data_IF_748195340104
#
_entry.id   IF_748195340104
#
_cell.length_a   1.000
_cell.length_b   1.000
_cell.length_c   1.000
_cell.angle_alpha   90.00
_cell.angle_beta   90.00
_cell.angle_gamma   90.00
#
_symmetry.space_group_name_H-M   'P 1'
#
loop_
_entity.id
_entity.type
_entity.pdbx_description
1 polymer ?
#
# COMPACT_ATOMS: atom_id res chain seq x y z
N UNK A 1 -23.51 53.18 -12.02
CA UNK A 1 -22.62 54.17 -12.77
C UNK A 1 -22.10 54.40 -11.27
N UNK A 2 -20.67 53.95 -11.51
CA UNK A 2 -19.45 54.57 -12.29
C UNK A 2 -18.08 53.67 -11.48
N UNK A 3 -18.02 52.87 -12.80
CA UNK A 3 -16.29 52.20 -12.65
C UNK A 3 -15.24 52.46 -12.14
N UNK A 4 -14.53 51.88 -11.26
CA UNK A 4 -13.38 51.60 -10.51
C UNK A 4 -12.44 51.74 -11.91
N UNK A 5 -11.08 52.56 -11.35
CA UNK A 5 -9.95 52.36 -12.18
C UNK A 5 -9.51 51.26 -12.44
N UNK A 6 -8.57 50.94 -13.69
CA UNK A 6 -7.36 49.85 -13.68
C UNK A 6 -6.08 50.20 -13.24
N UNK A 7 -5.21 49.68 -13.15
CA UNK A 7 -3.65 49.85 -13.32
C UNK A 7 -3.17 49.96 -12.25
N UNK A 8 -1.77 49.07 -11.60
CA UNK A 8 -1.27 48.16 -12.48
C UNK A 8 0.56 48.09 -12.06
N UNK A 9 1.49 47.94 -10.98
CA UNK A 9 2.93 47.67 -10.92
C UNK A 9 3.42 46.63 -10.57
N UNK A 10 4.21 46.18 -11.73
CA UNK A 10 5.04 45.15 -11.43
C UNK A 10 6.07 44.75 -10.86
N UNK A 11 6.91 43.67 -10.11
CA UNK A 11 7.82 43.71 -9.68
C UNK A 11 8.21 42.04 -9.76
N UNK A 12 8.96 41.70 -10.88
CA UNK A 12 9.74 40.21 -10.82
C UNK A 12 11.08 40.60 -10.37
N UNK A 13 11.35 39.74 -9.11
CA UNK A 13 12.82 39.02 -8.67
C UNK A 13 12.94 38.15 -9.35
N UNK A 14 14.12 37.92 -10.03
CA UNK A 14 15.02 36.63 -10.46
C UNK A 14 16.00 36.22 -9.07
N UNK A 15 15.68 35.29 -9.11
CA UNK A 15 16.81 34.80 -7.99
C UNK A 15 17.43 33.49 -8.60
N UNK A 16 19.26 33.90 -8.97
CA UNK A 16 19.90 32.83 -9.51
C UNK A 16 20.40 32.26 -8.68
N UNK A 17 20.78 30.64 -8.47
CA UNK A 17 21.36 29.66 -7.71
C UNK A 17 22.37 28.90 -8.69
N UNK A 18 23.80 29.23 -8.79
CA UNK A 18 24.48 28.29 -9.07
C UNK A 18 25.87 27.40 -7.96
N UNK A 19 25.29 26.30 -9.20
CA UNK A 19 26.61 25.58 -7.96
C UNK A 19 27.61 24.98 -8.71
N UNK A 20 28.85 24.97 -8.79
CA UNK A 20 30.12 24.50 -9.59
C UNK A 20 30.05 23.06 -9.00
N UNK A 21 30.63 22.85 -10.18
CA UNK A 21 31.43 21.44 -10.30
C UNK A 21 32.77 21.10 -9.46
N UNK A 22 33.00 19.53 -9.18
CA UNK A 22 34.40 19.09 -9.02
C UNK A 22 34.79 18.50 -7.96
N UNK A 23 34.99 17.08 -7.37
CA UNK A 23 35.51 16.09 -8.48
C UNK A 23 36.34 15.00 -7.80
N UNK A 24 36.49 13.72 -8.40
CA UNK A 24 36.79 12.80 -8.34
C UNK A 24 38.32 12.80 -7.63
N UNK A 25 38.74 11.73 -6.81
CA UNK A 25 39.93 11.15 -6.55
C UNK A 25 39.89 9.72 -5.57
N UNK A 26 40.33 8.62 -5.94
CA UNK A 26 40.35 7.79 -5.27
C UNK A 26 41.66 6.98 -6.24
N UNK A 27 42.77 6.93 -4.87
CA UNK A 27 44.10 5.92 -5.48
C UNK A 27 44.78 5.63 -4.30
N UNK A 28 45.29 4.36 -4.33
CA UNK A 28 46.06 3.39 -3.13
C UNK A 28 45.77 2.51 -3.26
N UNK A 29 46.64 1.91 -4.37
CA UNK A 29 47.00 0.64 -4.56
C UNK A 29 48.47 0.00 -3.65
N UNK A 30 48.21 -0.92 -2.34
CA UNK A 30 49.40 -1.21 -1.17
C UNK A 30 49.32 -2.82 -1.44
N UNK A 31 50.02 -3.60 -2.03
CA UNK A 31 50.34 -4.49 -1.76
C UNK A 31 51.88 -4.88 -0.75
N UNK A 32 51.52 -6.05 0.19
CA UNK A 32 52.17 -6.74 0.68
C UNK A 32 51.70 -7.80 1.49
N UNK A 33 51.96 -8.81 0.85
CA UNK A 33 53.01 -10.23 0.93
C UNK A 33 52.47 -11.17 2.62
N UNK A 34 52.20 -11.90 2.62
CA UNK A 34 52.34 -13.18 3.49
C UNK A 34 51.44 -13.92 4.77
N UNK A 35 51.22 -14.83 4.79
CA UNK A 35 51.18 -16.10 5.67
C UNK A 35 50.38 -16.51 6.27
N UNK A 36 49.70 -17.67 6.29
CA UNK A 36 49.39 -18.71 7.47
C UNK A 36 48.24 -18.81 7.95
N UNK A 37 47.35 -19.79 7.29
CA UNK A 37 46.07 -20.68 8.48
C UNK A 37 45.64 -20.17 9.70
N UNK A 38 44.45 -20.17 9.86
CA UNK A 38 43.43 -21.17 10.73
C UNK A 38 42.09 -20.95 10.21
N UNK A 39 41.38 -22.37 10.49
CA UNK A 39 39.86 -22.37 10.83
C UNK A 39 39.31 -21.44 11.41
N UNK A 40 37.83 -21.01 11.12
CA UNK A 40 36.34 -21.07 11.66
C UNK A 40 35.66 -20.47 10.91
N UNK A 41 34.36 -21.26 11.10
CA UNK A 41 33.09 -21.37 10.69
C UNK A 41 32.59 -19.74 10.81
N UNK A 42 31.95 -19.20 10.07
CA UNK A 42 31.85 -17.63 10.27
C UNK A 42 29.76 -18.22 9.12
N UNK A 43 28.92 -18.33 10.52
CA UNK A 43 27.65 -18.14 9.85
C UNK A 43 27.81 -16.61 9.28
N UNK A 44 27.07 -16.51 8.15
CA UNK A 44 26.32 -15.12 7.74
C UNK A 44 25.08 -14.88 8.08
N UNK A 45 25.19 -14.13 9.53
CA UNK A 45 24.17 -13.31 10.16
C UNK A 45 24.14 -12.20 8.57
N UNK A 46 22.88 -12.79 8.15
CA UNK A 46 22.24 -11.43 7.40
C UNK A 46 21.53 -10.69 7.94
N UNK A 47 21.61 -9.57 8.08
CA UNK A 47 21.57 -7.90 8.77
C UNK A 47 19.84 -8.50 8.13
N UNK A 48 18.85 -7.66 8.50
CA UNK A 48 17.58 -7.71 7.98
C UNK A 48 17.65 -6.06 7.60
N UNK A 49 17.05 -6.29 6.37
CA UNK A 49 16.98 -5.22 5.15
C UNK A 49 16.03 -4.03 6.04
N UNK A 50 16.42 -2.93 5.62
CA UNK A 50 15.79 -1.76 6.08
C UNK A 50 13.98 -1.89 5.55
N UNK A 51 13.07 -1.51 6.13
CA UNK A 51 11.69 -1.67 6.05
C UNK A 51 11.36 -0.70 4.65
N UNK A 52 10.69 -1.26 3.61
CA UNK A 52 10.73 -0.93 2.44
C UNK A 52 9.45 0.11 2.80
N UNK A 53 9.69 1.71 2.59
CA UNK A 53 8.61 2.67 2.95
C UNK A 53 7.25 2.64 2.08
N UNK A 54 6.41 1.86 2.79
CA UNK A 54 4.80 2.36 2.57
C UNK A 54 4.94 3.67 1.73
N UNK A 55 4.30 4.09 0.82
CA UNK A 55 3.73 4.99 0.18
C UNK A 55 3.04 6.19 0.79
N UNK A 56 4.21 6.81 1.36
CA UNK A 56 3.38 7.99 2.75
C UNK A 56 2.39 8.73 2.18
N UNK A 57 0.87 8.46 2.98
CA UNK A 57 -0.75 9.03 2.68
C UNK A 57 0.04 10.78 2.82
N UNK A 58 0.10 11.47 2.15
CA UNK A 58 0.15 13.19 1.74
C UNK A 58 -1.36 13.64 2.14
N UNK A 59 -1.93 13.52 3.46
CA UNK A 59 -3.34 13.94 3.32
C UNK A 59 -3.90 14.32 4.43
N UNK A 60 -4.82 15.18 5.00
CA UNK A 60 -5.44 15.40 5.80
C UNK A 60 -6.00 14.84 6.71
N UNK A 61 -6.58 13.20 6.50
CA UNK A 61 -6.85 12.45 7.03
C UNK A 61 -6.20 11.44 8.03
N UNK A 62 -6.23 11.24 9.64
CA UNK A 62 -5.47 10.15 9.87
C UNK A 62 -5.55 8.78 9.18
N UNK A 63 -4.02 7.99 9.35
CA UNK A 63 -4.42 6.88 9.09
C UNK A 63 -3.94 5.83 9.43
N UNK A 64 -3.82 4.57 8.88
CA UNK A 64 -3.10 3.47 9.84
C UNK A 64 -1.60 3.72 9.90
N UNK A 65 -1.23 3.91 8.48
CA UNK A 65 0.43 4.33 8.99
C UNK A 65 0.69 5.31 10.00
N UNK A 66 0.08 6.37 10.09
CA UNK A 66 0.17 7.29 11.11
C UNK A 66 -0.47 6.77 12.60
N UNK A 67 -1.01 5.72 12.56
CA UNK A 67 -1.02 5.01 14.37
C UNK A 67 0.06 4.56 14.45
N UNK A 68 0.60 3.49 12.99
CA UNK A 68 1.27 2.75 13.54
C UNK A 68 2.52 3.45 13.91
N UNK A 69 3.35 4.34 13.10
CA UNK A 69 4.17 5.36 13.38
C UNK A 69 4.21 5.71 14.85
N UNK A 70 2.93 6.94 15.29
CA UNK A 70 2.99 7.25 16.20
C UNK A 70 3.09 6.59 17.61
N UNK A 71 2.58 5.43 17.46
CA UNK A 71 2.73 4.38 18.90
C UNK A 71 3.52 3.71 18.88
N UNK A 72 4.60 3.70 18.05
CA UNK A 72 5.92 2.95 17.83
C UNK A 72 5.35 1.15 17.60
N UNK A 73 4.20 0.80 16.87
CA UNK A 73 3.92 -0.33 16.22
C UNK A 73 4.81 -1.07 15.69
N UNK A 74 5.67 -1.90 15.68
CA UNK A 74 6.70 -2.60 14.63
C UNK A 74 5.60 -3.27 13.67
N UNK A 75 5.50 -2.46 12.31
CA UNK A 75 5.04 -3.75 10.84
C UNK A 75 5.90 -4.35 10.13
N UNK A 76 5.47 -5.38 9.88
CA UNK A 76 6.28 -6.46 9.18
C UNK A 76 5.35 -7.01 8.27
N UNK A 77 5.38 -6.93 6.95
CA UNK A 77 4.43 -7.33 5.81
C UNK A 77 5.02 -8.62 5.76
N UNK A 78 3.67 -9.25 5.29
CA UNK A 78 3.59 -11.12 5.07
C UNK A 78 3.62 -11.61 4.01
N UNK A 79 3.60 -12.38 3.82
CA UNK A 79 3.65 -13.33 2.58
C UNK A 79 2.93 -14.32 2.20
N UNK A 80 2.01 -15.04 1.44
CA UNK A 80 1.39 -16.46 1.57
C UNK A 80 2.77 -17.50 1.58
N UNK A 81 2.24 -18.03 2.91
CA UNK A 81 2.86 -19.02 3.13
C UNK A 81 3.83 -18.97 4.05
N UNK A 82 4.23 -17.36 4.78
CA UNK A 82 5.27 -17.13 5.62
C UNK A 82 4.96 -18.16 6.47
N UNK A 83 5.78 -18.61 7.56
CA UNK A 83 5.73 -19.34 8.34
C UNK A 83 4.89 -18.83 9.58
N UNK A 84 3.84 -19.41 10.46
CA UNK A 84 3.20 -18.76 11.88
C UNK A 84 2.04 -17.63 11.16
N UNK A 85 1.92 -17.41 9.88
CA UNK A 85 1.03 -16.21 9.90
C UNK A 85 -0.08 -17.02 9.63
N UNK A 86 -1.47 -16.00 9.54
CA UNK A 86 -2.52 -17.02 8.97
C UNK A 86 -2.95 -17.20 7.59
N UNK A 87 -3.52 -18.22 7.67
CA UNK A 87 -3.71 -19.11 6.22
C UNK A 87 -4.86 -18.04 5.83
N UNK A 88 -4.39 -17.14 4.49
CA UNK A 88 -5.96 -16.90 3.93
C UNK A 88 -6.07 -16.84 2.38
N UNK A 89 -7.08 -17.70 2.17
CA UNK A 89 -7.39 -18.18 0.77
C UNK A 89 -8.76 -17.22 0.57
N UNK A 90 -7.98 -16.15 -0.43
CA UNK A 90 -8.78 -15.71 -1.69
C UNK A 90 -9.44 -16.56 -2.81
N UNK A 91 -10.32 -16.40 -3.30
CA UNK A 91 -11.15 -16.97 -4.20
C UNK A 91 -10.72 -16.11 -5.34
N UNK A 92 -10.56 -17.08 -6.36
CA UNK A 92 -10.72 -16.18 -8.12
C UNK A 92 -11.77 -16.17 -8.48
N UNK A 93 -12.31 -14.75 -8.29
CA UNK A 93 -13.96 -14.34 -9.27
C UNK A 93 -13.98 -14.88 -10.61
N UNK A 94 -15.08 -15.22 -11.15
CA UNK A 94 -15.25 -15.40 -12.25
C UNK A 94 -14.63 -14.25 -13.59
N UNK A 95 -13.64 -14.81 -14.46
CA UNK A 95 -13.21 -13.46 -15.13
C UNK A 95 -12.25 -13.06 -14.44
N UNK A 96 -11.76 -13.51 -13.95
CA UNK A 96 -10.23 -12.84 -12.62
C UNK A 96 -9.37 -13.80 -12.94
N UNK A 97 -8.16 -13.40 -12.89
CA UNK A 97 -7.19 -14.06 -12.67
C UNK A 97 -5.97 -13.85 -11.55
N UNK A 98 -5.00 -14.45 -11.21
CA UNK A 98 -3.50 -13.99 -10.67
C UNK A 98 -2.68 -13.19 -11.42
N UNK A 99 -2.76 -12.08 -11.39
CA UNK A 99 -2.04 -11.32 -11.82
C UNK A 99 -0.48 -11.49 -12.08
N UNK A 100 0.22 -12.72 -11.88
CA UNK A 100 1.46 -13.63 -12.39
C UNK A 100 2.83 -12.35 -11.94
N UNK A 101 2.97 -12.07 -13.09
CA UNK A 101 4.83 -11.01 -12.92
C UNK A 101 4.15 -9.21 -12.81
N UNK A 102 2.87 -9.27 -12.62
CA UNK A 102 2.08 -8.06 -12.70
C UNK A 102 2.16 -7.34 -10.89
N UNK A 103 2.06 -8.93 -10.08
CA UNK A 103 1.96 -8.75 -8.67
C UNK A 103 2.92 -7.89 -8.04
N UNK A 104 2.52 -6.80 -7.26
CA UNK A 104 3.63 -6.14 -6.79
C UNK A 104 4.73 -6.88 -6.00
N UNK A 105 5.85 -6.66 -5.85
CA UNK A 105 6.83 -7.47 -4.91
C UNK A 105 6.31 -6.94 -3.17
N UNK A 106 5.89 -6.36 -3.05
CA UNK A 106 5.15 -5.94 -1.46
C UNK A 106 3.66 -6.67 -1.15
N UNK A 107 3.07 -7.29 -2.29
CA UNK A 107 1.59 -7.61 -1.90
C UNK A 107 1.94 -9.01 -1.60
N UNK A 108 0.63 -9.64 -0.70
CA UNK A 108 -0.03 -10.84 -0.52
C UNK A 108 0.21 -11.59 -1.96
N UNK A 109 -1.23 -10.70 -2.75
CA UNK A 109 -1.49 -11.59 -3.89
C UNK A 109 -2.00 -10.78 -4.31
N UNK A 110 -2.13 -10.80 -6.21
CA UNK A 110 -3.07 -9.57 -6.76
C UNK A 110 -3.69 -10.89 -8.15
N UNK A 111 -5.04 -10.11 -8.03
CA UNK A 111 -5.54 -10.32 -9.18
C UNK A 111 -6.07 -9.20 -10.13
N UNK A 112 -6.56 -9.55 -11.45
CA UNK A 112 -6.88 -8.97 -12.36
C UNK A 112 -7.68 -9.56 -13.69
N UNK A 113 -8.44 -8.49 -14.21
CA UNK A 113 -9.55 -9.56 -14.60
C UNK A 113 -8.97 -9.58 -16.70
N UNK A 114 -9.41 -10.81 -16.88
CA UNK A 114 -8.87 -11.75 -17.70
C UNK A 114 -10.20 -10.88 -19.28
N UNK A 115 -11.09 -9.63 -19.09
CA UNK A 115 -11.75 -9.36 -19.85
C UNK A 115 -10.90 -8.73 -20.92
N UNK A 116 -11.03 -9.11 -21.93
CA UNK A 116 -10.10 -8.72 -23.78
C UNK A 116 -10.91 -6.90 -23.67
N UNK A 117 -11.99 -6.89 -23.35
CA UNK A 117 -12.38 -5.07 -23.56
C UNK A 117 -11.60 -4.36 -22.68
N UNK A 118 -11.23 -4.73 -21.60
CA UNK A 118 -10.42 -3.96 -20.69
C UNK A 118 -9.00 -4.10 -20.50
N UNK A 119 -8.17 -5.02 -21.43
CA UNK A 119 -7.05 -5.15 -21.56
C UNK A 119 -6.19 -4.36 -21.34
N UNK A 120 -6.52 -2.69 -22.40
CA UNK A 120 -5.21 -1.69 -22.15
C UNK A 120 -5.28 -1.28 -20.75
N UNK A 121 -6.24 -1.36 -19.74
CA UNK A 121 -5.97 -0.60 -18.38
C UNK A 121 -7.44 -1.88 -17.38
N UNK A 122 -6.56 -2.75 -17.19
CA UNK A 122 -8.17 -3.68 -16.22
C UNK A 122 -8.22 -3.79 -14.82
N UNK A 123 -9.06 -3.40 -14.35
CA UNK A 123 -9.02 -3.53 -13.21
C UNK A 123 -8.47 -4.95 -11.97
N UNK A 124 -8.21 -4.11 -11.22
CA UNK A 124 -7.18 -5.24 -10.10
C UNK A 124 -7.68 -4.99 -8.89
N UNK A 125 -7.13 -6.37 -7.88
CA UNK A 125 -7.43 -6.18 -7.00
C UNK A 125 -6.64 -6.66 -6.17
N UNK A 126 -5.61 -5.94 -5.30
CA UNK A 126 -4.57 -6.04 -4.75
C UNK A 126 -4.65 -6.59 -3.45
N UNK A 127 -3.92 -7.57 -2.76
CA UNK A 127 -4.29 -8.52 -1.23
C UNK A 127 -2.88 -7.32 -1.05
N UNK A 128 -2.87 -7.20 0.37
CA UNK A 128 -1.51 -6.42 1.04
C UNK A 128 -2.02 -7.73 2.53
N UNK A 129 -0.96 -8.08 3.36
CA UNK A 129 -0.95 -8.40 4.62
C UNK A 129 0.59 -7.91 5.21
N UNK A 130 0.01 -7.15 6.26
CA UNK A 130 0.69 -6.30 7.53
C UNK A 130 0.54 -7.70 9.10
N UNK A 131 1.59 -7.86 9.44
CA UNK A 131 1.48 -8.21 11.31
C UNK A 131 1.92 -7.20 11.73
N UNK A 132 1.21 -6.62 12.67
CA UNK A 132 1.65 -5.55 13.98
C UNK A 132 1.55 -6.14 15.13
N UNK A 133 3.20 -5.55 15.71
CA UNK A 133 3.70 -6.26 17.01
C UNK A 133 3.63 -4.99 17.82
N UNK A 134 3.37 -4.92 19.57
CA UNK A 134 3.27 -4.19 19.87
C UNK A 134 2.15 -3.91 20.89
N UNK A 135 1.77 -2.94 21.30
CA UNK A 135 0.16 -2.33 21.84
C UNK A 135 0.00 -1.94 20.77
N UNK A 136 -1.12 -2.69 19.90
CA UNK A 136 -1.87 -2.45 18.92
C UNK A 136 -2.92 -2.54 19.11
N UNK A 137 -4.21 -1.73 19.39
CA UNK A 137 -5.74 -1.62 19.14
C UNK A 137 -6.05 -1.95 17.93
N UNK A 138 -6.83 -3.43 17.57
CA UNK A 138 -7.63 -3.62 16.41
C UNK A 138 -8.73 -2.68 15.84
N UNK A 139 -8.93 -2.14 17.22
CA UNK A 139 -10.37 -0.81 17.17
C UNK A 139 -9.73 0.35 16.66
N UNK A 140 -8.98 0.61 16.62
CA UNK A 140 -7.73 1.70 16.06
C UNK A 140 -7.71 1.24 14.42
N UNK A 141 -7.18 0.47 14.74
CA UNK A 141 -6.50 0.20 12.51
C UNK A 141 -8.09 0.07 11.91
N UNK A 142 -9.08 -0.06 12.59
CA UNK A 142 -10.69 -0.30 11.56
C UNK A 142 -11.05 1.53 11.72
N UNK A 143 -10.41 1.95 13.05
CA UNK A 143 -11.33 3.34 12.60
C UNK A 143 -10.61 4.22 11.76
N UNK A 144 -9.32 3.69 11.24
CA UNK A 144 -8.38 4.75 10.34
C UNK A 144 -8.05 3.49 9.24
N UNK A 145 -8.36 3.29 8.76
CA UNK A 145 -9.01 2.06 7.95
C UNK A 145 -9.69 3.44 6.21
N UNK A 146 -10.15 4.30 6.31
CA UNK A 146 -10.75 4.74 5.58
C UNK A 146 -9.77 6.06 5.13
N UNK A 147 -8.86 6.60 6.29
CA UNK A 147 -7.81 7.48 6.03
C UNK A 147 -7.09 7.40 4.91
N UNK A 148 -6.54 6.21 4.11
CA UNK A 148 -5.56 6.09 3.18
C UNK A 148 -6.24 6.52 1.97
N UNK A 149 -7.50 6.09 1.64
CA UNK A 149 -8.25 6.61 -0.14
C UNK A 149 -9.17 7.68 0.16
N UNK A 150 -9.21 7.94 1.16
CA UNK A 150 -9.99 10.02 1.48
C UNK A 150 -8.51 10.16 1.23
N UNK A 151 -7.29 10.42 1.24
CA UNK A 151 -6.08 11.29 1.03
C UNK A 151 -5.85 10.53 -0.11
N UNK A 152 -6.56 10.36 -1.61
CA UNK A 152 -5.92 10.66 -2.84
C UNK A 152 -6.90 11.56 -3.46
N UNK A 153 -6.15 12.14 -4.28
CA UNK A 153 -6.06 13.25 -5.06
C UNK A 153 -8.00 12.86 -5.34
N UNK A 154 -8.55 14.15 -5.62
CA UNK A 154 -10.07 14.05 -6.22
C UNK A 154 -11.12 13.25 -5.16
N UNK A 155 -10.37 12.81 -4.26
CA UNK A 155 -11.67 11.57 -4.01
C UNK A 155 -13.01 12.18 -3.62
N UNK A 156 -14.03 10.88 -4.34
CA UNK A 156 -15.33 11.23 -4.01
C UNK A 156 -15.77 10.14 -3.82
N UNK A 157 -16.75 9.75 -2.85
CA UNK A 157 -17.40 8.89 -1.98
C UNK A 157 -17.40 8.96 -0.32
N UNK A 158 -17.68 7.72 -0.25
CA UNK A 158 -17.85 7.71 1.00
C UNK A 158 -17.13 8.25 2.44
N UNK A 159 -17.54 8.86 3.55
CA UNK A 159 -16.53 9.98 4.22
C UNK A 159 -16.40 9.31 5.40
N UNK A 160 -17.16 7.92 5.40
CA UNK A 160 -16.94 7.31 7.02
C UNK A 160 -16.65 5.77 6.45
N UNK A 161 -15.57 4.81 6.83
CA UNK A 161 -15.85 3.54 6.79
C UNK A 161 -17.69 2.81 7.01
N UNK A 162 -17.72 2.04 6.60
CA UNK A 162 -18.91 0.70 7.11
C UNK A 162 -18.08 -0.18 7.59
N UNK A 163 -18.72 -0.74 8.35
CA UNK A 163 -18.56 -1.79 8.94
C UNK A 163 -19.00 -2.72 8.66
N UNK A 164 -17.56 -4.37 8.41
CA UNK A 164 -17.84 -5.40 7.64
C UNK A 164 -17.93 -6.66 8.56
N UNK A 165 -17.51 -7.98 7.76
CA UNK A 165 -16.74 -8.48 8.19
C UNK A 165 -16.00 -9.61 6.74
N UNK A 166 -15.14 -10.26 6.92
CA UNK A 166 -14.73 -10.93 6.31
C UNK A 166 -14.08 -12.46 7.42
N UNK A 167 -14.64 -13.84 6.44
CA UNK A 167 -14.87 -14.97 6.92
C UNK A 167 -14.66 -14.83 8.83
N UNK A 168 -15.64 -13.84 9.24
CA UNK A 168 -15.88 -13.57 10.91
C UNK A 168 -15.34 -12.98 10.92
N UNK A 169 -14.10 -12.21 10.85
CA UNK A 169 -13.35 -11.07 10.95
C UNK A 169 -14.01 -9.96 11.28
N UNK A 170 -13.76 -8.91 12.24
CA UNK A 170 -13.87 -7.31 12.31
C UNK A 170 -13.35 -6.73 10.69
N UNK A 171 -14.41 -6.21 9.98
CA UNK A 171 -13.38 -5.09 8.88
C UNK A 171 -14.44 -3.98 8.48
N UNK A 172 -13.79 -3.27 8.06
CA UNK A 172 -14.67 -1.75 7.71
C UNK A 172 -14.14 -1.50 5.90
N UNK A 173 -15.23 -1.48 5.74
CA UNK A 173 -15.14 -1.11 3.77
C UNK A 173 -15.18 0.47 3.16
N UNK A 174 -14.58 0.77 2.70
CA UNK A 174 -14.72 2.21 2.36
C UNK A 174 -14.27 2.14 0.36
N UNK A 175 -15.24 3.15 0.03
CA UNK A 175 -15.15 3.30 -1.81
C UNK A 175 -15.50 4.14 -2.20
N UNK A 176 -14.95 4.51 -3.33
CA UNK A 176 -15.76 6.06 -4.26
C UNK A 176 -14.60 6.25 -5.63
N UNK A 177 -14.57 7.33 -5.99
CA UNK A 177 -13.52 7.58 -6.97
C UNK A 177 -12.60 8.38 -6.58
N UNK A 178 -11.94 8.31 -7.33
CA UNK A 178 -10.34 9.41 -7.45
C UNK A 178 -9.55 9.61 -9.21
N UNK A 179 -8.92 10.35 -8.47
CA UNK A 179 -8.27 11.39 -10.06
C UNK A 179 -6.68 10.60 -9.94
N UNK A 180 -6.57 9.88 -11.29
CA UNK A 180 -5.45 9.23 -11.19
C UNK A 180 -4.84 9.62 -12.84
N UNK A 181 -3.45 10.61 -12.75
CA UNK A 181 -2.64 11.08 -14.02
C UNK A 181 -4.30 11.47 -15.06
N UNK A 182 -4.83 12.45 -14.57
CA UNK A 182 -5.97 12.94 -15.26
C UNK A 182 -7.37 12.00 -15.62
N UNK A 183 -7.43 10.83 -15.01
CA UNK A 183 -8.51 10.16 -15.62
C UNK A 183 -8.97 9.91 -14.09
N UNK A 184 -10.59 9.28 -14.23
CA UNK A 184 -10.94 9.18 -12.93
C UNK A 184 -11.12 7.51 -12.66
N UNK A 185 -11.09 7.07 -11.53
CA UNK A 185 -11.26 5.84 -11.41
C UNK A 185 -12.04 5.41 -10.21
N UNK A 186 -12.77 4.13 -10.31
CA UNK A 186 -13.19 3.59 -9.59
C UNK A 186 -11.90 3.14 -8.07
N UNK A 187 -12.01 2.80 -6.94
CA UNK A 187 -11.57 2.66 -5.51
C UNK A 187 -12.13 2.42 -4.33
N UNK A 188 -11.86 1.17 -3.93
CA UNK A 188 -12.64 0.54 -2.80
C UNK A 188 -11.34 0.07 -2.15
N UNK A 189 -11.80 -0.07 -0.54
CA UNK A 189 -10.28 -0.73 0.38
C UNK A 189 -11.74 -1.47 1.24
N UNK A 190 -10.92 -2.58 1.88
CA UNK A 190 -11.75 -3.37 2.83
C UNK A 190 -10.15 -3.74 3.34
N UNK A 191 -10.27 -3.47 4.51
CA UNK A 191 -9.46 -3.85 5.88
C UNK A 191 -10.11 -4.50 6.99
N UNK A 192 -9.14 -5.97 7.16
CA UNK A 192 -9.65 -6.87 8.44
C UNK A 192 -8.55 -6.87 8.70
N UNK A 193 -8.89 -7.01 10.48
CA UNK A 193 -8.31 -7.48 11.62
C UNK A 193 -8.33 -8.76 11.79
N UNK A 194 -7.11 -9.58 12.15
CA UNK A 194 -7.35 -11.00 12.10
C UNK A 194 -6.02 -11.24 13.46
N UNK A 195 -6.93 -11.56 14.83
CA UNK A 195 -6.18 -11.56 15.91
C UNK A 195 -5.32 -13.03 15.43
N UNK A 196 -4.21 -12.85 15.80
CA UNK A 196 -2.97 -13.87 15.99
C UNK A 196 -2.85 -14.35 17.21
N UNK A 197 -2.12 -15.18 17.35
CA UNK A 197 -0.90 -15.52 18.26
C UNK A 197 0.33 -14.79 18.48
N UNK A 198 0.73 -14.23 17.86
CA UNK A 198 2.01 -13.72 17.65
C UNK A 198 2.10 -12.29 17.43
N UNK A 199 0.41 -11.14 17.10
CA UNK A 199 0.26 -9.95 16.27
C UNK A 199 -1.07 -10.12 16.24
N UNK A 200 -1.09 -8.47 15.34
CA UNK A 200 -2.08 -8.90 14.86
C UNK A 200 -2.17 -8.69 13.61
N UNK A 201 -2.69 -9.72 12.69
CA UNK A 201 -2.56 -9.14 11.50
C UNK A 201 -3.79 -8.27 11.04
N UNK A 202 -3.01 -7.83 9.76
CA UNK A 202 -4.28 -6.83 8.76
C UNK A 202 -4.43 -6.75 7.39
N UNK A 203 -5.37 -7.87 6.96
CA UNK A 203 -4.99 -7.59 5.35
C UNK A 203 -6.16 -6.74 5.25
N UNK A 204 -5.73 -5.41 3.97
CA UNK A 204 -6.13 -5.12 3.13
C UNK A 204 -6.05 -5.36 1.79
N UNK A 205 -7.62 -5.39 0.97
CA UNK A 205 -7.90 -5.54 -0.23
C UNK A 205 -8.41 -4.28 -1.01
N UNK A 206 -7.22 -3.95 -1.42
CA UNK A 206 -7.39 -2.56 -2.40
C UNK A 206 -8.05 -2.95 -3.88
N UNK A 207 -9.34 -2.46 -4.65
CA UNK A 207 -9.79 -2.76 -5.73
C UNK A 207 -9.97 -0.98 -6.37
N UNK A 208 -9.27 -1.21 -7.74
CA UNK A 208 -9.08 -0.57 -8.54
C UNK A 208 -9.08 -0.84 -9.77
N UNK A 209 -9.84 0.59 -10.65
CA UNK A 209 -10.32 0.55 -11.87
C UNK A 209 -10.46 1.71 -12.60
N UNK A 210 -10.79 1.77 -13.91
CA UNK A 210 -11.66 2.99 -14.17
C UNK A 210 -13.36 2.71 -13.96
N UNK A 211 -13.81 4.03 -14.00
CA UNK A 211 -15.14 4.05 -13.55
C UNK A 211 -15.64 3.47 -14.26
N UNK A 212 -15.79 3.02 -15.61
CA UNK A 212 -16.45 2.44 -16.54
C UNK A 212 -16.66 0.73 -16.13
N UNK A 213 -15.67 0.67 -15.39
CA UNK A 213 -15.23 -1.01 -14.95
C UNK A 213 -16.01 -0.57 -13.62
N UNK A 214 -16.79 -0.24 -12.67
CA UNK A 214 -16.86 -0.24 -11.63
C UNK A 214 -17.67 -1.68 -11.44
N UNK A 215 -18.69 -2.02 -12.19
CA UNK A 215 -19.75 -3.27 -12.05
C UNK A 215 -18.66 -4.80 -12.21
N UNK A 216 -17.32 -4.45 -12.57
CA UNK A 216 -16.93 -5.45 -13.02
C UNK A 216 -16.24 -5.51 -11.30
N UNK A 217 -15.40 -4.70 -10.48
CA UNK A 217 -14.96 -4.56 -9.71
C UNK A 217 -16.21 -5.17 -8.06
N UNK A 218 -17.01 -4.51 -7.96
CA UNK A 218 -18.50 -5.16 -7.55
C UNK A 218 -18.43 -6.43 -7.57
N UNK A 219 -18.54 -6.64 -8.84
CA UNK A 219 -19.25 -8.18 -8.78
C UNK A 219 -18.01 -9.44 -8.32
N UNK A 220 -16.82 -9.04 -9.13
CA UNK A 220 -15.24 -9.19 -7.79
C UNK A 220 -15.34 -9.35 -6.42
N UNK A 221 -15.17 -7.83 -5.84
CA UNK A 221 -15.22 -8.20 -4.53
C UNK A 221 -16.77 -8.77 -3.87
N UNK A 222 -17.73 -9.11 -4.31
CA UNK A 222 -18.70 -9.48 -3.76
C UNK A 222 -18.65 -11.27 -3.52
N UNK A 223 -17.84 -11.65 -4.42
CA UNK A 223 -17.29 -13.13 -4.86
C UNK A 223 -15.97 -13.27 -3.31
N UNK A 224 -14.92 -12.22 -3.68
CA UNK A 224 -14.27 -12.52 -2.58
C UNK A 224 -14.77 -12.07 -1.35
N UNK A 225 -16.80 -11.46 -0.88
CA UNK A 225 -16.71 -11.58 0.47
C UNK A 225 -17.38 -12.52 0.46
N UNK A 226 -17.89 -13.29 0.24
CA UNK A 226 -18.90 -14.73 -0.19
C UNK A 226 -17.74 -15.59 0.52
N UNK A 227 -16.71 -15.70 -0.49
CA UNK A 227 -16.05 -17.07 -0.33
C UNK A 227 -14.39 -16.75 0.50
N UNK A 228 -13.95 -16.14 0.73
CA UNK A 228 -12.58 -15.82 1.26
C UNK A 228 -12.79 -16.68 2.92
N UNK A 229 -11.86 -17.53 3.06
CA UNK A 229 -11.78 -18.46 4.47
C UNK A 229 -10.29 -17.77 5.20
N UNK A 230 -10.05 -17.80 6.04
CA UNK A 230 -9.44 -17.07 7.22
C UNK A 230 -8.84 -17.78 8.10
N UNK A 231 -7.92 -18.51 8.62
CA UNK A 231 -7.61 -20.01 9.67
C UNK A 231 -6.27 -19.17 10.22
N UNK A 232 -6.41 -18.39 11.25
CA UNK A 232 -5.26 -17.93 12.39
C UNK A 232 -4.46 -18.79 12.70
#
# INVERSE_FOLDING_TARGET
MSTSMRAGVIAIAAVALGLGLAGCSSNTEGEATKSSEATTSEETSASPAPPTPTPQSQGANYTIVDYIRENGITETPVKRGDPGSPTIDLPFPPGWSDAGPRTPQWAYGAIVSDDPAMAEDPPTIIALVSKLTGNVDPAKILEYAPGEIKNLPGYDGAQEGSPSTLSDFEAVQIGGTYTKDGTVRAIAQKTVVIPGQDGLYVLQLNADGREDQMTALMDATGVIDEQTRITP
#
